data_IF_115562370639
#
_entry.id   IF_115562370639
#
_cell.length_a   1.000
_cell.length_b   1.000
_cell.length_c   1.000
_cell.angle_alpha   90.00
_cell.angle_beta   90.00
_cell.angle_gamma   90.00
#
_symmetry.space_group_name_H-M   'P 1'
#
loop_
_entity.id
_entity.type
_entity.pdbx_description
1 polymer ?
#
# COMPACT_ATOMS: atom_id res chain seq x y z
N UNK A 1 -14.05 25.53 -12.06
CA UNK A 1 -13.75 24.78 -11.94
C UNK A 1 -13.35 25.93 -10.10
N UNK A 2 -13.57 24.56 -8.81
CA UNK A 2 -13.46 25.32 -7.62
C UNK A 2 -12.31 24.28 -6.93
N UNK A 3 -11.38 24.87 -6.42
CA UNK A 3 -10.22 24.12 -5.57
C UNK A 3 -10.63 24.52 -4.04
N UNK A 4 -10.93 23.05 -3.78
CA UNK A 4 -11.06 23.38 -2.01
C UNK A 4 -10.10 22.20 -1.24
N UNK A 5 -9.65 23.55 -0.57
CA UNK A 5 -8.72 23.16 0.75
C UNK A 5 -9.48 22.17 1.35
N UNK A 6 -8.62 21.11 1.84
CA UNK A 6 -9.12 19.81 3.07
C UNK A 6 -8.75 20.08 4.21
N UNK A 7 -9.26 19.92 5.49
CA UNK A 7 -8.59 20.07 6.56
C UNK A 7 -6.80 19.68 6.94
N UNK A 8 -6.08 20.27 7.51
CA UNK A 8 -4.55 20.01 7.88
C UNK A 8 -4.79 18.71 8.62
N UNK A 9 -3.98 17.60 8.40
CA UNK A 9 -3.40 16.62 9.13
C UNK A 9 -3.57 16.77 10.44
N UNK A 10 -4.12 16.04 11.63
CA UNK A 10 -3.76 16.63 12.86
C UNK A 10 -2.64 16.16 13.51
N UNK A 11 -1.25 16.69 13.04
CA UNK A 11 -0.06 16.28 13.47
C UNK A 11 0.46 17.95 13.98
N UNK A 12 1.75 17.62 14.58
CA UNK A 12 2.53 19.08 14.80
C UNK A 12 3.97 18.78 14.25
N UNK A 13 4.09 17.79 13.79
CA UNK A 13 5.16 17.58 13.09
C UNK A 13 5.22 17.79 11.15
N UNK A 14 6.14 18.04 10.57
CA UNK A 14 6.03 17.51 9.08
C UNK A 14 6.12 16.04 8.48
N UNK A 15 5.15 15.12 8.31
CA UNK A 15 5.50 14.22 7.34
C UNK A 15 5.57 13.79 6.48
N UNK A 16 6.76 13.28 5.95
CA UNK A 16 6.96 12.66 4.48
C UNK A 16 6.70 11.31 4.30
N UNK A 17 6.40 10.47 3.00
CA UNK A 17 6.59 9.59 2.81
C UNK A 17 5.50 8.44 3.63
N UNK A 18 4.23 9.40 3.94
CA UNK A 18 2.67 8.10 3.87
C UNK A 18 2.52 7.56 2.69
N UNK A 19 1.96 6.31 2.96
CA UNK A 19 0.78 5.99 2.10
C UNK A 19 -0.67 6.04 2.19
N UNK A 20 -1.21 6.34 1.20
CA UNK A 20 -2.43 7.09 1.06
C UNK A 20 -3.56 5.18 0.54
N UNK A 21 -4.47 4.82 1.42
CA UNK A 21 -5.63 4.01 0.81
C UNK A 21 -6.65 4.64 0.66
N UNK A 22 -7.53 4.64 -0.55
CA UNK A 22 -8.94 5.08 -0.62
C UNK A 22 -9.95 3.69 -0.42
N UNK A 23 -10.29 3.78 1.13
CA UNK A 23 -11.22 2.43 1.23
C UNK A 23 -12.74 2.86 0.92
N UNK A 24 -13.33 1.90 1.01
CA UNK A 24 -14.94 1.96 0.97
C UNK A 24 -15.48 3.15 1.64
N UNK A 25 -16.91 3.77 1.02
CA UNK A 25 -17.37 4.63 1.63
C UNK A 25 -16.86 6.24 1.97
N UNK A 26 -15.88 6.44 1.13
CA UNK A 26 -15.69 8.00 0.60
C UNK A 26 -14.58 8.01 1.81
N UNK A 27 -13.72 6.66 2.41
CA UNK A 27 -12.78 6.93 3.48
C UNK A 27 -11.59 7.50 2.49
N UNK A 28 -10.48 8.19 3.31
CA UNK A 28 -8.76 7.86 2.88
C UNK A 28 -8.25 7.68 4.23
N UNK A 29 -7.40 6.66 4.36
CA UNK A 29 -6.55 5.91 5.57
C UNK A 29 -4.84 6.60 4.92
N UNK A 30 -4.46 7.08 5.69
CA UNK A 30 -2.81 7.02 6.02
C UNK A 30 -2.25 6.35 6.87
N UNK A 31 -0.86 5.83 6.82
CA UNK A 31 -0.38 4.81 7.66
C UNK A 31 1.45 5.12 7.37
N UNK A 32 1.89 4.96 8.49
CA UNK A 32 3.18 5.11 8.78
C UNK A 32 3.84 6.30 7.97
N UNK A 33 5.02 6.62 7.61
CA UNK A 33 5.50 7.70 7.16
C UNK A 33 6.99 8.15 8.09
N UNK A 34 7.32 8.93 8.03
CA UNK A 34 8.16 9.61 8.73
C UNK A 34 8.34 10.85 9.25
N UNK A 35 8.73 11.41 10.34
CA UNK A 35 9.19 13.06 10.88
C UNK A 35 10.36 13.00 11.21
N UNK A 36 10.32 14.22 12.05
CA UNK A 36 12.17 14.88 12.20
C UNK A 36 12.05 13.93 13.76
N UNK A 37 11.19 12.73 14.29
CA UNK A 37 11.40 12.17 15.08
C UNK A 37 11.99 10.83 15.11
N UNK A 38 11.53 10.26 13.36
CA UNK A 38 11.89 9.05 13.26
C UNK A 38 10.38 8.70 12.37
N UNK A 39 10.42 7.24 11.90
CA UNK A 39 9.66 6.38 11.49
C UNK A 39 8.07 6.31 11.87
N UNK A 40 6.82 6.44 11.72
CA UNK A 40 5.84 6.76 12.32
C UNK A 40 5.16 5.04 12.29
N UNK A 41 4.38 4.62 13.51
CA UNK A 41 3.17 4.00 13.15
C UNK A 41 1.70 4.44 13.17
N UNK A 42 1.72 5.55 12.90
CA UNK A 42 0.99 6.58 12.98
C UNK A 42 -0.18 6.15 12.35
N UNK A 43 -1.80 6.07 12.27
CA UNK A 43 -2.96 5.78 11.56
C UNK A 43 -3.48 7.16 11.32
N UNK A 44 -3.79 7.84 10.67
CA UNK A 44 -5.02 9.08 10.08
C UNK A 44 -6.14 8.49 8.79
N UNK A 45 -7.38 8.84 9.33
CA UNK A 45 -8.62 8.30 8.56
C UNK A 45 -8.73 9.94 8.47
N UNK A 46 -9.61 10.14 7.26
CA UNK A 46 -10.18 11.16 6.66
C UNK A 46 -12.14 10.66 6.28
N UNK A 47 -12.83 11.20 6.83
CA UNK A 47 -14.03 11.28 6.24
C UNK A 47 -14.37 12.37 4.82
N UNK A 48 -14.32 11.48 3.86
CA UNK A 48 -15.03 13.14 2.98
C UNK A 48 -16.23 13.00 2.43
N UNK A 49 -17.21 12.36 3.61
CA UNK A 49 -18.50 13.12 3.45
C UNK A 49 -18.50 14.17 4.41
N UNK A 50 -17.89 14.27 5.41
CA UNK A 50 -17.57 15.24 6.61
C UNK A 50 -16.70 15.66 6.81
N UNK A 51 -15.87 15.98 5.82
CA UNK A 51 -14.69 16.88 5.57
C UNK A 51 -13.50 16.48 6.73
N UNK A 52 -13.85 15.67 7.70
CA UNK A 52 -13.13 15.38 8.82
C UNK A 52 -12.27 14.46 9.30
N UNK A 53 -11.31 14.51 9.76
CA UNK A 53 -10.27 13.68 10.41
C UNK A 53 -11.18 13.13 11.88
N UNK A 54 -11.09 11.38 11.65
CA UNK A 54 -11.51 10.61 12.33
C UNK A 54 -10.59 10.21 13.74
N UNK A 55 -11.12 10.20 14.41
CA UNK A 55 -10.58 10.06 15.81
C UNK A 55 -9.15 8.69 16.06
N UNK A 56 -8.48 8.89 17.09
CA UNK A 56 -6.96 7.75 16.82
C UNK A 56 -7.39 6.62 16.24
N UNK A 57 -6.26 6.24 15.49
CA UNK A 57 -6.63 4.80 14.95
C UNK A 57 -5.56 4.32 15.24
N UNK A 58 -5.79 2.71 15.11
CA UNK A 58 -5.09 1.62 15.29
C UNK A 58 -3.71 2.03 14.97
N UNK A 59 -2.23 1.88 15.40
CA UNK A 59 -1.57 1.97 15.09
C UNK A 59 -1.08 0.47 14.16
N UNK A 60 0.01 1.02 13.13
CA UNK A 60 0.95 -0.33 12.39
C UNK A 60 1.69 -0.87 13.40
N UNK A 61 1.60 -2.36 13.50
CA UNK A 61 2.80 -3.16 13.90
C UNK A 61 4.44 -2.60 14.24
N UNK A 62 4.60 -2.15 13.10
CA UNK A 62 5.94 -1.80 12.62
C UNK A 62 5.46 -0.42 11.97
N UNK A 63 7.06 0.69 12.46
CA UNK A 63 6.97 2.04 11.81
C UNK A 63 7.44 1.57 10.55
N UNK A 64 7.21 2.44 9.67
CA UNK A 64 7.71 2.16 8.53
C UNK A 64 7.27 3.02 7.13
N UNK A 65 8.45 3.47 6.57
CA UNK A 65 8.18 4.59 5.26
C UNK A 65 8.60 3.86 4.05
N UNK A 66 7.93 4.28 3.07
CA UNK A 66 8.32 4.04 1.25
C UNK A 66 7.31 2.54 1.37
N UNK A 67 6.51 2.37 2.46
CA UNK A 67 5.37 1.06 2.19
C UNK A 67 4.29 1.42 0.86
N UNK A 68 3.71 0.60 0.37
CA UNK A 68 2.40 0.60 -0.25
C UNK A 68 1.49 0.24 0.46
N UNK A 69 0.01 0.84 -0.02
CA UNK A 69 -0.84 0.72 0.34
C UNK A 69 -2.20 0.70 -0.37
N UNK A 70 -3.25 -0.25 -0.04
CA UNK A 70 -4.49 -0.16 -0.59
C UNK A 70 -5.56 -0.36 0.03
N UNK A 71 -6.86 -1.13 -0.88
CA UNK A 71 -7.69 -1.20 0.37
C UNK A 71 -8.51 -2.77 -0.90
N UNK A 72 -8.61 -3.39 -0.08
CA UNK A 72 -10.22 -4.66 -0.78
C UNK A 72 -11.16 -4.49 0.39
N UNK A 73 -12.60 -4.22 -0.54
CA UNK A 73 -13.22 -4.37 0.34
C UNK A 73 -13.48 -3.38 1.70
N UNK A 74 -13.58 -3.67 2.58
CA UNK A 74 -13.79 -2.77 3.95
C UNK A 74 -12.41 -3.35 4.84
N UNK A 75 -11.28 -3.88 4.03
CA UNK A 75 -10.33 -3.52 4.58
C UNK A 75 -9.09 -2.50 4.07
N UNK A 76 -7.87 -2.08 5.22
CA UNK A 76 -6.82 -1.60 4.31
C UNK A 76 -5.82 -2.76 4.85
N UNK A 77 -4.84 -2.80 3.57
CA UNK A 77 -3.21 -3.41 3.49
C UNK A 77 -2.30 -2.39 3.33
N UNK A 78 -0.96 -2.70 4.09
CA UNK A 78 0.00 -2.21 3.94
C UNK A 78 1.48 -2.82 3.66
N UNK A 79 2.08 -2.77 2.44
CA UNK A 79 3.29 -3.57 2.30
C UNK A 79 4.45 -3.36 2.48
N UNK A 80 5.23 -4.35 2.42
CA UNK A 80 6.52 -3.97 2.56
C UNK A 80 7.41 -2.19 3.22
N UNK A 81 8.20 -1.95 2.45
CA UNK A 81 8.88 -0.46 2.53
C UNK A 81 9.97 -0.90 4.10
N UNK A 82 10.35 0.72 4.26
CA UNK A 82 11.69 0.67 5.43
C UNK A 82 11.56 0.67 6.89
N UNK A 83 12.05 -0.33 7.75
CA UNK A 83 11.83 -0.18 9.22
C UNK A 83 12.49 0.75 9.89
N UNK A 84 12.37 0.84 10.44
CA UNK A 84 13.30 1.60 11.70
C UNK A 84 15.05 1.07 11.68
N UNK A 85 15.20 0.01 11.47
CA UNK A 85 16.67 -0.64 11.31
C UNK A 85 17.27 -0.52 9.86
N UNK A 86 16.50 0.33 9.19
CA UNK A 86 16.88 0.11 7.59
C UNK A 86 16.93 -0.71 6.67
N UNK A 87 15.68 -1.79 7.70
CA UNK A 87 15.85 -3.28 7.14
C UNK A 87 14.59 -2.61 6.01
N UNK A 88 14.64 -3.28 4.87
CA UNK A 88 13.51 -3.89 3.68
C UNK A 88 12.57 -4.89 4.06
N UNK A 89 11.36 -4.53 4.19
CA UNK A 89 10.60 -5.24 5.00
C UNK A 89 9.48 -6.32 3.99
N UNK A 90 9.10 -7.23 4.71
CA UNK A 90 8.44 -8.31 3.39
C UNK A 90 7.05 -8.47 4.04
N UNK A 91 6.84 -7.91 4.90
CA UNK A 91 5.73 -8.00 6.08
C UNK A 91 4.43 -6.81 5.26
N UNK A 92 3.42 -7.88 5.75
CA UNK A 92 1.82 -7.38 5.01
C UNK A 92 1.25 -7.14 6.32
N UNK A 93 0.41 -5.77 6.48
CA UNK A 93 -0.48 -5.37 7.63
C UNK A 93 -1.86 -5.15 6.89
N UNK A 94 -2.58 -5.94 7.79
CA UNK A 94 -4.23 -5.36 7.33
C UNK A 94 -4.82 -5.01 8.18
N UNK A 95 -5.66 -3.87 8.21
CA UNK A 95 -6.43 -3.64 9.10
C UNK A 95 -8.40 -3.84 8.38
N UNK A 96 -8.94 -4.68 9.76
CA UNK A 96 -10.07 -5.06 9.35
C UNK A 96 -10.68 -3.49 9.43
N UNK A 97 -11.84 -2.93 8.87
CA UNK A 97 -12.51 -1.67 8.84
C UNK A 97 -13.99 -1.91 9.70
N UNK A 98 -14.22 -3.43 9.72
CA UNK A 98 -15.67 -3.56 10.55
C UNK A 98 -15.34 -5.07 11.16
N UNK A 99 -15.46 -4.75 12.87
CA UNK A 99 -14.75 -5.75 13.76
C UNK A 99 -13.24 -5.65 14.73
N UNK A 100 -13.02 -6.23 15.48
CA UNK A 100 -11.25 -5.58 15.97
C UNK A 100 -10.63 -5.00 15.35
N UNK A 101 -10.34 -3.47 15.61
CA UNK A 101 -9.75 -2.55 15.23
C UNK A 101 -8.19 -2.77 15.61
N UNK A 102 -7.59 -3.96 14.94
CA UNK A 102 -6.28 -4.00 15.37
C UNK A 102 -5.86 -4.49 13.80
N UNK A 103 -4.29 -4.14 13.67
CA UNK A 103 -3.44 -5.03 13.00
C UNK A 103 -3.25 -6.22 12.85
N UNK A 104 -3.26 -6.79 11.95
CA UNK A 104 -2.84 -8.25 11.59
C UNK A 104 -1.80 -8.10 11.01
N UNK A 105 -0.75 -9.08 10.97
CA UNK A 105 0.95 -8.89 10.23
C UNK A 105 0.56 -10.78 9.50
N UNK A 106 1.39 -10.83 8.67
CA UNK A 106 1.75 -12.05 7.90
C UNK A 106 2.69 -11.90 6.74
N UNK A 107 3.32 -12.92 6.29
CA UNK A 107 4.12 -12.84 5.00
C UNK A 107 3.56 -13.51 3.84
N UNK A 108 3.64 -13.52 2.73
CA UNK A 108 3.64 -14.27 1.69
C UNK A 108 4.88 -14.90 0.89
N UNK A 109 4.76 -16.41 0.42
CA UNK A 109 6.04 -16.80 -0.20
C UNK A 109 6.23 -16.46 -1.02
N UNK A 110 7.58 -15.85 -1.60
CA UNK A 110 7.89 -15.55 -2.65
C UNK A 110 7.95 -13.97 -2.83
N UNK A 111 7.48 -13.41 -2.08
CA UNK A 111 7.16 -11.48 -1.93
C UNK A 111 8.45 -11.35 -1.00
N UNK A 112 9.30 -10.86 -2.14
CA UNK A 112 10.89 -10.74 -1.29
C UNK A 112 10.36 -9.24 -0.53
N UNK A 113 11.44 -8.90 0.49
CA UNK A 113 11.38 -7.84 1.05
C UNK A 113 12.23 -6.40 0.19
N UNK A 114 10.82 -5.30 0.36
CA UNK A 114 11.28 -4.35 -0.39
C UNK A 114 10.62 -2.94 -0.01
N UNK A 115 11.08 -1.88 -0.40
CA UNK A 115 10.69 -1.01 -0.25
C UNK A 115 10.10 0.00 -2.01
N UNK A 116 9.28 0.85 -1.54
CA UNK A 116 8.95 1.92 -2.74
C UNK A 116 7.79 0.82 -3.80
N UNK A 117 7.22 -0.34 -3.16
CA UNK A 117 6.12 -0.65 -4.17
C UNK A 117 5.05 -0.58 -4.47
N UNK A 118 4.87 -0.12 -6.43
CA UNK A 118 3.63 -0.14 -6.20
C UNK A 118 2.27 -1.36 -5.66
N UNK A 119 1.68 -0.92 -5.04
CA UNK A 119 0.29 -1.87 -4.62
C UNK A 119 -0.92 -0.89 -4.72
N UNK A 120 -1.94 -1.97 -5.38
CA UNK A 120 -3.21 -1.85 -5.98
C UNK A 120 -4.06 -2.78 -6.30
N UNK A 121 -5.82 -2.45 -5.73
CA UNK A 121 -6.38 -3.48 -5.47
C UNK A 121 -6.97 -3.30 -7.32
N UNK A 122 -7.43 -5.08 -7.81
CA UNK A 122 -7.52 -5.17 -9.23
C UNK A 122 -8.49 -5.98 -9.14
N UNK A 123 -9.07 -6.97 -8.32
CA UNK A 123 -10.14 -7.51 -7.97
C UNK A 123 -10.63 -7.65 -6.81
N UNK A 124 -12.04 -7.85 -6.12
CA UNK A 124 -12.59 -8.16 -5.11
C UNK A 124 -11.80 -8.74 -4.08
N UNK A 125 -10.54 -9.37 -4.57
CA UNK A 125 -9.72 -10.44 -3.68
C UNK A 125 -8.50 -10.18 -3.87
N UNK A 126 -7.94 -9.62 -4.83
CA UNK A 126 -6.69 -9.23 -5.61
C UNK A 126 -6.23 -8.20 -5.39
N UNK A 127 -4.41 -8.31 -4.65
CA UNK A 127 -3.80 -6.92 -4.47
C UNK A 127 -2.69 -7.30 -5.35
N UNK A 128 -2.28 -6.18 -6.85
CA UNK A 128 -0.99 -6.54 -7.14
C UNK A 128 0.00 -5.14 -6.22
N UNK A 129 1.31 -5.97 -6.36
CA UNK A 129 2.66 -5.52 -6.15
C UNK A 129 2.98 -5.88 -7.13
N UNK A 130 3.73 -4.54 -7.47
CA UNK A 130 4.69 -4.32 -8.61
C UNK A 130 6.27 -3.55 -8.30
N UNK A 131 7.22 -4.33 -8.76
CA UNK A 131 8.52 -3.14 -8.47
C UNK A 131 8.65 -3.06 -7.44
N UNK A 132 9.72 -2.47 -6.56
CA UNK A 132 10.46 -1.87 -5.64
C UNK A 132 11.78 -2.02 -5.25
N UNK A 133 12.42 -1.46 -4.41
CA UNK A 133 13.73 -2.15 -4.36
C UNK A 133 13.93 -2.74 -3.20
N UNK A 134 14.78 -3.69 -3.38
CA UNK A 134 15.32 -5.20 -2.58
C UNK A 134 16.62 -4.81 -2.26
N UNK A 135 17.33 -5.68 -1.20
CA UNK A 135 18.24 -5.61 -0.11
C UNK A 135 19.40 -5.08 -1.19
N UNK A 136 19.51 -6.12 -2.79
CA UNK A 136 20.87 -5.91 -3.22
C UNK A 136 20.95 -4.74 -4.22
N UNK A 137 19.75 -4.02 -3.83
CA UNK A 137 19.56 -2.79 -5.04
C UNK A 137 19.52 -3.62 -6.44
N UNK A 138 19.13 -4.97 -6.44
CA UNK A 138 19.06 -5.77 -7.93
C UNK A 138 17.34 -5.58 -7.76
N UNK A 139 16.57 -4.33 -8.41
CA UNK A 139 15.44 -4.11 -8.80
C UNK A 139 14.54 -5.79 -8.93
N UNK A 140 13.77 -5.46 -7.85
CA UNK A 140 12.67 -6.89 -7.47
C UNK A 140 11.90 -6.68 -8.94
N UNK A 141 12.18 -6.92 -10.19
CA UNK A 141 11.25 -6.66 -11.11
C UNK A 141 10.09 -7.56 -11.13
N UNK A 142 10.19 -8.46 -10.01
CA UNK A 142 8.36 -9.52 -9.89
C UNK A 142 7.82 -8.62 -9.25
N UNK A 143 6.63 -8.74 -10.49
CA UNK A 143 4.93 -8.29 -9.97
C UNK A 143 4.62 -9.34 -9.58
N UNK A 144 3.70 -9.65 -8.96
CA UNK A 144 3.13 -10.60 -7.69
C UNK A 144 1.34 -10.33 -7.62
N UNK A 145 0.78 -11.00 -7.72
CA UNK A 145 -0.45 -10.96 -7.39
C UNK A 145 -0.90 -11.35 -6.55
N UNK A 146 -1.61 -10.84 -4.91
CA UNK A 146 -1.50 -11.68 -4.14
C UNK A 146 -3.16 -11.35 -3.74
N UNK A 147 -3.79 -13.07 -3.64
CA UNK A 147 -5.10 -13.10 -3.20
C UNK A 147 -5.63 -12.74 -1.74
N UNK A 148 -6.26 -12.30 -1.27
CA UNK A 148 -6.95 -11.81 -0.25
C UNK A 148 -7.97 -12.17 0.12
N UNK A 149 -7.84 -13.21 1.35
CA UNK A 149 -9.25 -13.03 1.72
C UNK A 149 -10.33 -12.25 2.50
N UNK A 150 -11.66 -11.86 1.97
CA UNK A 150 -12.45 -10.85 2.41
C UNK A 150 -12.89 -11.12 3.96
N UNK A 151 -12.69 -12.15 4.25
CA UNK A 151 -13.38 -12.43 6.02
C UNK A 151 -13.25 -12.05 7.39
N UNK A 152 -11.65 -12.30 6.96
CA UNK A 152 -11.50 -12.73 8.91
C UNK A 152 -9.60 -12.31 8.83
N UNK A 153 -9.02 -11.91 9.72
CA UNK A 153 -7.18 -11.76 9.82
C UNK A 153 -6.81 -13.29 10.44
N UNK A 154 -7.65 -14.36 10.13
CA UNK A 154 -7.12 -15.91 10.26
C UNK A 154 -6.08 -16.13 9.03
N UNK A 155 -5.10 -16.10 9.47
CA UNK A 155 -3.61 -17.06 8.78
C UNK A 155 -4.51 -17.88 7.71
N UNK A 156 -4.82 -17.53 6.54
CA UNK A 156 -5.26 -18.84 5.46
C UNK A 156 -4.10 -18.18 4.34
N UNK A 157 -3.12 -19.35 3.88
CA UNK A 157 -2.61 -18.88 2.88
C UNK A 157 -2.84 -17.99 1.35
N UNK A 158 -2.12 -17.10 1.48
CA UNK A 158 -2.31 -15.84 0.30
C UNK A 158 -1.95 -16.67 -0.48
N UNK A 159 -2.93 -17.04 -1.37
CA UNK A 159 -2.11 -17.76 -2.40
C UNK A 159 -1.70 -16.55 -3.64
N UNK A 160 -0.90 -16.64 -4.52
CA UNK A 160 -0.07 -15.92 -5.54
C UNK A 160 -0.09 -16.25 -6.76
N UNK A 161 -0.54 -15.70 -7.75
CA UNK A 161 0.22 -15.64 -9.17
C UNK A 161 1.38 -14.96 -9.78
N UNK A 162 2.18 -15.84 -10.14
CA UNK A 162 3.59 -15.32 -10.48
C UNK A 162 2.87 -14.56 -12.21
N UNK A 163 2.54 -13.20 -11.98
CA UNK A 163 2.53 -12.45 -13.22
C UNK A 163 3.49 -11.44 -13.32
N UNK A 164 4.84 -11.64 -13.65
CA UNK A 164 6.24 -10.92 -13.70
C UNK A 164 5.94 -10.21 -14.38
N UNK A 165 6.49 -8.93 -14.08
CA UNK A 165 6.75 -7.96 -15.50
C UNK A 165 7.67 -7.13 -15.21
N UNK A 166 8.49 -6.74 -15.86
CA UNK A 166 10.06 -6.22 -15.89
C UNK A 166 9.67 -4.45 -15.49
N UNK A 167 9.87 -4.42 -14.27
CA UNK A 167 9.65 -2.49 -13.43
C UNK A 167 10.35 -3.00 -12.86
N UNK A 168 11.44 -1.58 -12.52
CA UNK A 168 12.99 -0.81 -11.81
C UNK A 168 12.25 -0.19 -10.49
N UNK A 169 11.04 0.64 -11.20
CA UNK A 169 10.67 1.33 -10.12
C UNK A 169 9.20 1.84 -10.42
N UNK A 170 8.39 2.07 -9.51
CA UNK A 170 6.77 2.74 -9.71
C UNK A 170 6.31 3.61 -8.63
N UNK A 171 6.36 4.61 -8.77
CA UNK A 171 5.60 5.44 -7.82
C UNK A 171 4.40 6.40 -8.02
N UNK A 172 3.59 5.58 -8.89
CA UNK A 172 2.27 6.32 -8.98
C UNK A 172 1.49 5.21 -9.80
N UNK A 173 0.50 4.97 -9.46
CA UNK A 173 -0.17 3.96 -10.11
C UNK A 173 -1.97 4.81 -10.05
N UNK A 174 -2.95 4.80 -11.09
CA UNK A 174 -4.51 5.18 -10.87
C UNK A 174 -5.40 3.85 -11.20
N UNK A 175 -6.26 2.95 -10.64
CA UNK A 175 -6.82 2.26 -10.86
C UNK A 175 -8.59 2.36 -11.11
N UNK A 176 -9.39 2.29 -12.39
CA UNK A 176 -10.76 2.12 -12.23
C UNK A 176 -11.02 0.80 -13.40
N UNK A 177 -12.47 0.50 -12.27
CA UNK A 177 -13.16 -0.92 -12.58
C UNK A 177 -12.03 -2.07 -13.36
N UNK A 178 -11.42 -2.32 -12.20
CA UNK A 178 -10.64 -3.51 -12.58
C UNK A 178 -9.20 -3.36 -13.32
N UNK A 179 -8.81 -2.64 -13.90
CA UNK A 179 -7.58 -1.77 -15.03
C UNK A 179 -7.02 -0.75 -14.14
N UNK A 180 -5.67 -1.21 -13.96
CA UNK A 180 -4.29 -0.36 -13.38
C UNK A 180 -3.86 0.34 -14.37
N UNK A 181 -4.02 2.03 -14.67
CA UNK A 181 -3.02 2.16 -15.47
C UNK A 181 -2.01 2.87 -14.36
N UNK A 182 0.00 2.33 -14.60
CA UNK A 182 0.90 2.39 -13.55
C UNK A 182 1.82 3.24 -14.80
N UNK A 183 2.74 4.14 -13.84
CA UNK A 183 3.82 5.06 -14.73
C UNK A 183 5.28 4.23 -14.21
N UNK A 184 5.60 3.40 -15.26
CA UNK A 184 6.58 2.22 -14.86
C UNK A 184 8.00 2.67 -15.06
N UNK A 185 9.20 2.67 -14.61
CA UNK A 185 10.40 3.01 -14.98
C UNK A 185 11.14 1.19 -15.21
N UNK A 186 11.65 1.48 -16.70
CA UNK A 186 12.33 0.15 -17.32
C UNK A 186 13.87 0.48 -17.09
N UNK A 187 14.30 -0.94 -17.16
CA UNK A 187 15.36 -0.86 -17.30
C UNK A 187 17.06 0.36 -18.25
N UNK A 188 15.94 0.85 -19.01
CA UNK A 188 16.92 1.76 -19.44
C UNK A 188 16.48 2.88 -19.15
N UNK A 189 15.85 2.96 -17.66
CA UNK A 189 14.98 4.82 -17.06
C UNK A 189 14.46 5.04 -17.88
N UNK A 190 13.61 4.65 -18.58
CA UNK A 190 12.26 5.32 -19.48
C UNK A 190 10.93 5.07 -18.81
N UNK A 191 10.25 5.98 -18.53
CA UNK A 191 8.80 5.89 -18.13
C UNK A 191 7.71 5.77 -19.29
N UNK A 192 7.41 4.80 -18.54
CA UNK A 192 5.85 3.66 -20.10
C UNK A 192 5.22 3.99 -18.87
N UNK A 193 3.96 3.61 -19.79
CA UNK A 193 2.52 3.74 -19.37
C UNK A 193 2.35 2.17 -19.28
N UNK A 194 1.73 1.62 -18.35
CA UNK A 194 1.52 0.34 -18.40
C UNK A 194 0.11 0.35 -18.17
N UNK A 195 -1.06 -0.90 -18.86
CA UNK A 195 -2.19 -0.99 -18.49
C UNK A 195 -2.25 -2.70 -17.70
N UNK A 196 -2.73 -2.79 -16.81
CA UNK A 196 -2.45 -4.33 -16.17
C UNK A 196 -4.40 -4.25 -15.98
N UNK A 197 -4.98 -5.17 -16.41
CA UNK A 197 -6.57 -6.27 -16.46
C UNK A 197 -6.51 -7.41 -15.85
N UNK A 198 -7.51 -7.36 -15.08
CA UNK A 198 -7.45 -8.10 -14.30
C UNK A 198 -7.58 -9.70 -14.90
N UNK A 199 -7.43 -9.43 -15.83
CA UNK A 199 -7.38 -11.09 -16.49
C UNK A 199 -5.87 -11.22 -16.72
N UNK A 200 -5.01 -10.63 -16.92
CA UNK A 200 -3.89 -10.65 -16.96
C UNK A 200 -3.02 -11.17 -18.69
N UNK A 201 -4.24 -9.96 -19.11
CA UNK A 201 -3.12 -9.82 -20.88
C UNK A 201 -3.05 -8.60 -20.94
#
# INVERSE_FOLDING_TARGET
MTVTMLPSLPVESVYEYFALANVRDQRIVLTGGADEDGLSKKVFMFDLNTEQWLGPQPELNKARRYHGSCSVGDNVFVFGGKGESFDLLDSIEMLAMTGPREWFSFTVSGLSAREQPLVANVSESKILVLGGLGESDILDTTGMIVAVNKSDGGNKEVEHEDARFECQRNSWCASRDGSIVALVEDEAVNLKVVKISADGQ
#
